data_IF_416917342409
#
_entry.id   IF_416917342409
#
_cell.length_a   1.000
_cell.length_b   1.000
_cell.length_c   1.000
_cell.angle_alpha   90.00
_cell.angle_beta   90.00
_cell.angle_gamma   90.00
#
_symmetry.space_group_name_H-M   'P 1'
#
loop_
_entity.id
_entity.type
_entity.pdbx_description
1 polymer ?
#
# COMPACT_ATOMS: atom_id res chain seq x y z
N UNK A 1 -18.73 40.66 -6.02
CA UNK A 1 -18.90 40.39 -7.36
C UNK A 1 -20.35 39.18 -6.72
N UNK A 2 -20.87 39.33 -7.39
CA UNK A 2 -22.42 38.62 -7.66
C UNK A 2 -22.10 37.50 -7.94
N UNK A 3 -22.13 35.83 -7.68
CA UNK A 3 -21.88 34.76 -7.85
C UNK A 3 -22.13 34.24 -9.65
N UNK A 4 -21.09 33.79 -10.28
CA UNK A 4 -21.49 32.99 -11.41
C UNK A 4 -21.97 32.25 -11.71
N UNK A 5 -23.13 31.62 -12.25
CA UNK A 5 -23.92 30.89 -12.61
C UNK A 5 -23.25 30.24 -12.95
N UNK A 6 -22.97 28.98 -12.65
CA UNK A 6 -21.73 27.85 -12.63
C UNK A 6 -22.41 27.27 -14.14
N UNK A 7 -21.33 27.09 -15.44
CA UNK A 7 -21.46 26.36 -16.61
C UNK A 7 -22.08 25.26 -16.73
N UNK A 8 -23.02 24.30 -17.55
CA UNK A 8 -23.34 23.43 -17.59
C UNK A 8 -22.44 22.15 -17.22
N UNK A 9 -20.59 22.50 -18.00
CA UNK A 9 -19.40 21.78 -17.57
C UNK A 9 -19.23 21.87 -16.88
N UNK A 10 -19.21 22.78 -15.73
CA UNK A 10 -18.70 22.80 -14.43
C UNK A 10 -19.70 21.87 -13.45
N UNK A 11 -20.98 22.24 -13.76
CA UNK A 11 -21.70 20.96 -13.36
C UNK A 11 -21.83 19.67 -13.06
N UNK A 12 -21.13 19.31 -14.56
CA UNK A 12 -21.17 17.91 -14.99
C UNK A 12 -19.96 17.18 -14.05
N UNK A 13 -18.80 18.43 -14.46
CA UNK A 13 -17.22 17.83 -13.60
C UNK A 13 -17.27 17.85 -11.99
N UNK A 14 -18.37 18.61 -11.53
CA UNK A 14 -18.70 18.85 -9.89
C UNK A 14 -19.11 17.73 -9.70
N UNK A 15 -19.86 17.39 -10.31
CA UNK A 15 -20.69 15.54 -10.04
C UNK A 15 -19.59 14.71 -10.14
N UNK A 16 -18.99 14.46 -10.88
CA UNK A 16 -18.40 13.68 -11.16
C UNK A 16 -17.05 13.22 -10.24
N UNK A 17 -16.43 14.63 -9.90
CA UNK A 17 -15.41 14.90 -8.47
C UNK A 17 -16.27 14.51 -7.60
N UNK A 18 -17.02 14.93 -7.04
CA UNK A 18 -18.13 14.24 -5.74
C UNK A 18 -18.25 12.48 -6.02
N UNK A 19 -18.90 12.17 -6.91
CA UNK A 19 -18.72 10.98 -6.90
C UNK A 19 -17.86 9.92 -6.86
N UNK A 20 -15.89 10.72 -6.98
CA UNK A 20 -14.76 9.60 -7.23
C UNK A 20 -14.51 10.08 -5.98
N UNK A 21 -14.74 11.19 -5.10
CA UNK A 21 -14.14 11.14 -3.40
C UNK A 21 -15.05 10.74 -2.37
N UNK A 22 -16.59 10.23 -3.29
CA UNK A 22 -16.96 9.80 -2.28
C UNK A 22 -16.38 8.11 -2.27
N UNK A 23 -16.48 7.73 -3.55
CA UNK A 23 -15.70 6.30 -3.87
C UNK A 23 -14.46 5.94 -3.44
N UNK A 24 -13.49 6.84 -3.36
CA UNK A 24 -12.03 6.86 -2.97
C UNK A 24 -12.47 6.61 -1.09
N UNK A 25 -13.07 7.40 -0.52
CA UNK A 25 -13.82 7.17 0.90
C UNK A 25 -14.43 6.43 1.83
N UNK A 26 -15.31 5.76 0.67
CA UNK A 26 -15.50 4.10 0.49
C UNK A 26 -14.58 3.11 0.87
N UNK A 27 -13.35 3.12 0.10
CA UNK A 27 -12.39 2.38 0.37
C UNK A 27 -11.45 2.50 1.49
N UNK A 28 -11.45 3.45 2.18
CA UNK A 28 -11.12 3.68 3.31
C UNK A 28 -12.20 3.12 4.39
N UNK A 29 -13.13 3.40 4.42
CA UNK A 29 -14.59 2.95 5.22
C UNK A 29 -14.42 1.62 5.34
N UNK A 30 -14.58 0.75 4.05
CA UNK A 30 -14.42 -0.76 3.80
C UNK A 30 -13.30 -1.03 4.24
N UNK A 31 -12.17 -0.76 4.51
CA UNK A 31 -10.94 -1.39 4.75
C UNK A 31 -10.70 -0.59 6.17
N UNK A 32 -11.34 0.12 7.40
CA UNK A 32 -11.50 -0.01 8.54
C UNK A 32 -12.60 -1.11 8.85
N UNK A 33 -13.77 -1.43 7.95
CA UNK A 33 -14.58 -2.31 8.16
C UNK A 33 -13.90 -3.85 8.62
N UNK A 34 -12.81 -3.95 7.54
CA UNK A 34 -12.57 -5.59 7.77
C UNK A 34 -11.75 -5.84 9.16
N UNK A 35 -11.22 -4.50 9.98
CA UNK A 35 -10.55 -3.94 11.16
C UNK A 35 -11.33 -5.37 12.28
N UNK A 36 -12.67 -4.75 12.28
CA UNK A 36 -13.63 -5.25 12.69
C UNK A 36 -13.65 -7.08 12.64
N UNK A 37 -13.65 -7.27 11.71
CA UNK A 37 -13.57 -9.26 11.67
C UNK A 37 -12.23 -9.62 10.93
N UNK A 38 -11.02 -9.32 11.88
CA UNK A 38 -9.66 -9.86 11.28
C UNK A 38 -9.56 -11.30 11.96
N UNK A 39 -10.71 -12.18 12.69
CA UNK A 39 -10.44 -13.16 12.95
C UNK A 39 -10.31 -14.45 11.90
N UNK A 40 -11.52 -13.57 10.74
CA UNK A 40 -11.82 -14.40 9.28
C UNK A 40 -10.60 -14.69 8.48
N UNK A 41 -9.56 -15.47 8.06
CA UNK A 41 -8.92 -15.73 7.12
C UNK A 41 -8.94 -15.22 5.66
N UNK A 42 -10.29 -15.33 5.88
CA UNK A 42 -10.71 -14.43 4.35
C UNK A 42 -11.26 -13.07 4.26
N UNK A 43 -11.24 -12.30 5.42
CA UNK A 43 -11.51 -10.82 5.95
C UNK A 43 -9.94 -10.64 5.89
N UNK A 44 -8.75 -11.46 6.61
CA UNK A 44 -7.32 -10.92 6.53
C UNK A 44 -7.10 -10.96 5.41
N UNK A 45 -7.44 -11.90 4.58
CA UNK A 45 -6.73 -11.86 2.93
C UNK A 45 -7.42 -10.41 2.17
N UNK A 46 -8.65 -10.19 2.41
CA UNK A 46 -9.15 -9.06 1.69
C UNK A 46 -8.79 -7.83 2.46
N UNK A 47 -7.89 -7.86 3.68
CA UNK A 47 -7.45 -6.33 4.31
C UNK A 47 -6.31 -6.41 3.51
N UNK A 48 -5.70 -7.42 3.90
CA UNK A 48 -3.84 -7.02 2.92
C UNK A 48 -4.23 -6.64 1.86
N UNK A 49 -4.66 -6.79 1.30
CA UNK A 49 -5.18 -6.82 -0.51
C UNK A 49 -5.66 -5.30 -0.70
N UNK A 50 -6.44 -4.86 0.31
CA UNK A 50 -6.88 -3.50 0.02
C UNK A 50 -5.87 -2.73 0.91
N UNK A 51 -5.52 -3.22 1.94
CA UNK A 51 -3.83 -2.10 1.98
C UNK A 51 -2.92 -1.46 1.30
N UNK A 52 -2.69 -2.46 0.09
CA UNK A 52 -1.64 -2.36 -0.61
C UNK A 52 -2.11 -1.32 -1.69
N UNK A 53 -3.53 -0.47 -1.95
CA UNK A 53 -3.76 -0.01 -2.65
C UNK A 53 -4.59 1.36 -1.95
N UNK A 54 -4.16 1.37 -0.86
CA UNK A 54 -4.92 2.15 0.18
C UNK A 54 -4.11 3.95 0.35
N UNK A 55 -2.77 3.78 0.39
CA UNK A 55 -1.52 4.95 0.08
C UNK A 55 -2.16 5.45 -1.57
N UNK A 56 -2.61 4.70 -2.48
CA UNK A 56 -2.55 5.57 -3.99
C UNK A 56 -4.24 6.39 -3.57
N UNK A 57 -5.08 5.76 -3.18
CA UNK A 57 -6.18 6.15 -2.80
C UNK A 57 -6.28 7.70 -1.91
N UNK A 58 -5.07 7.20 -0.94
CA UNK A 58 -5.37 8.31 -0.19
C UNK A 58 -4.24 9.65 -0.76
N UNK A 59 -3.45 9.02 -2.15
CA UNK A 59 -3.23 10.63 -2.88
C UNK A 59 -4.09 10.92 -3.81
N UNK A 60 -5.01 9.95 -4.51
CA UNK A 60 -5.86 10.52 -4.99
C UNK A 60 -7.31 10.55 -4.43
N UNK A 61 -7.56 10.80 -3.34
CA UNK A 61 -8.24 11.32 -2.35
C UNK A 61 -7.90 12.99 -2.02
N UNK A 62 -6.57 13.10 -1.66
CA UNK A 62 -6.25 14.82 -1.89
C UNK A 62 -6.49 15.42 -3.07
N UNK A 63 -5.72 14.92 -4.04
CA UNK A 63 -6.11 15.17 -5.34
C UNK A 63 -7.61 15.58 -5.93
N UNK A 64 -7.96 14.92 -6.00
CA UNK A 64 -9.79 15.20 -6.23
C UNK A 64 -10.38 16.38 -4.83
N UNK A 65 -9.68 16.12 -4.06
CA UNK A 65 -10.50 17.70 -2.93
C UNK A 65 -9.91 18.84 -3.31
N UNK A 66 -8.99 18.58 -4.12
CA UNK A 66 -8.19 19.86 -4.37
C UNK A 66 -8.53 20.63 -5.76
N UNK A 67 -8.85 19.72 -6.61
CA UNK A 67 -10.04 19.85 -7.84
C UNK A 67 -11.36 20.16 -7.24
N UNK A 68 -12.03 19.77 -6.19
CA UNK A 68 -13.11 20.33 -6.20
C UNK A 68 -13.14 21.62 -5.27
N UNK A 69 -12.39 22.24 -5.01
CA UNK A 69 -11.99 23.58 -3.79
C UNK A 69 -11.71 24.16 -4.80
N UNK A 70 -10.23 24.37 -5.90
CA UNK A 70 -10.17 24.70 -6.87
C UNK A 70 -11.53 25.25 -8.03
N UNK A 71 -12.34 24.21 -8.07
CA UNK A 71 -13.40 24.33 -9.09
C UNK A 71 -14.29 25.13 -8.26
N UNK A 72 -14.57 25.34 -7.08
CA UNK A 72 -15.66 25.82 -6.58
C UNK A 72 -14.95 27.61 -6.35
N UNK A 73 -13.68 27.61 -6.34
CA UNK A 73 -13.42 28.77 -5.80
C UNK A 73 -13.90 29.64 -7.59
N UNK A 74 -13.36 29.29 -8.53
CA UNK A 74 -13.76 29.57 -9.77
C UNK A 74 -15.09 29.86 -9.75
N UNK A 75 -16.21 29.38 -9.26
CA UNK A 75 -17.72 29.83 -9.52
C UNK A 75 -17.83 30.68 -8.60
N UNK A 76 -17.08 30.72 -7.29
CA UNK A 76 -17.55 31.61 -5.94
C UNK A 76 -16.17 31.83 -5.55
N UNK A 77 -15.34 33.08 -5.75
CA UNK A 77 -14.17 33.52 -4.54
C UNK A 77 -14.30 33.89 -3.61
N UNK A 78 -15.67 33.83 -2.84
CA UNK A 78 -15.81 33.77 -1.35
C UNK A 78 -15.67 32.38 -0.92
N UNK A 79 -16.01 31.36 -1.64
CA UNK A 79 -15.80 29.74 -1.08
C UNK A 79 -14.34 29.69 -0.49
N UNK A 80 -14.96 29.13 0.36
CA UNK A 80 -13.48 28.62 2.07
C UNK A 80 -13.74 27.26 1.14
N UNK A 81 -12.19 26.80 0.98
CA UNK A 81 -12.20 25.42 0.80
C UNK A 81 -11.95 24.55 1.70
N UNK A 82 -12.53 23.61 1.45
CA UNK A 82 -13.09 22.46 2.93
C UNK A 82 -11.79 20.89 2.59
N UNK A 83 -11.25 20.56 3.59
CA UNK A 83 -10.57 19.67 3.66
C UNK A 83 -10.68 18.43 4.92
N UNK A 84 -11.68 18.89 5.73
CA UNK A 84 -12.60 18.02 6.27
C UNK A 84 -12.67 16.61 6.20
N UNK A 85 -12.62 16.16 4.90
CA UNK A 85 -12.75 15.05 4.40
C UNK A 85 -11.25 14.19 4.48
N UNK A 86 -10.07 14.74 3.89
CA UNK A 86 -8.52 14.34 3.92
C UNK A 86 -8.69 13.52 5.47
N UNK A 87 -9.11 14.77 6.69
CA UNK A 87 -8.70 14.73 7.75
C UNK A 87 -9.05 12.96 8.21
N UNK A 88 -10.58 13.03 8.42
CA UNK A 88 -11.06 12.05 8.56
C UNK A 88 -10.42 10.97 7.72
N UNK A 89 -9.92 11.08 6.40
CA UNK A 89 -9.75 10.21 6.29
C UNK A 89 -8.39 9.09 6.25
N UNK A 90 -7.48 10.32 6.87
CA UNK A 90 -6.06 10.52 7.86
C UNK A 90 -6.20 9.58 9.04
N UNK A 91 -7.13 10.00 9.71
CA UNK A 91 -7.63 9.49 11.08
C UNK A 91 -8.30 7.67 10.87
N UNK A 92 -8.69 7.60 9.78
CA UNK A 92 -9.08 6.30 9.52
C UNK A 92 -7.93 5.57 9.08
N UNK A 93 -6.79 5.91 8.14
CA UNK A 93 -5.53 5.35 7.59
C UNK A 93 -4.75 5.14 8.83
N UNK A 94 -4.88 5.77 9.68
CA UNK A 94 -3.70 5.82 11.04
C UNK A 94 -4.44 4.41 11.67
N UNK A 95 -5.78 4.28 12.15
CA UNK A 95 -6.25 2.91 12.67
C UNK A 95 -5.85 1.84 12.04
N UNK A 96 -6.06 2.24 10.52
CA UNK A 96 -6.02 0.80 9.72
C UNK A 96 -4.45 0.51 10.07
N UNK A 97 -3.91 1.43 9.72
CA UNK A 97 -2.00 1.24 9.82
C UNK A 97 -1.78 0.60 11.36
N UNK A 98 -2.35 0.89 12.59
CA UNK A 98 -2.16 0.16 13.41
C UNK A 98 -2.55 -1.19 13.52
N UNK A 99 -3.51 -1.03 13.35
CA UNK A 99 -4.50 -3.15 13.21
C UNK A 99 -3.12 -3.78 12.24
N UNK A 100 -2.78 -3.09 11.17
CA UNK A 100 -1.88 -3.75 10.15
C UNK A 100 -0.78 -4.44 10.98
N UNK A 101 -0.31 -3.18 11.87
CA UNK A 101 1.32 -3.60 12.62
C UNK A 101 0.28 -4.49 13.47
N UNK A 102 -0.17 -4.53 14.31
CA UNK A 102 -0.74 -5.92 15.54
C UNK A 102 -1.08 -6.94 15.01
N UNK A 103 -1.60 -6.96 13.97
CA UNK A 103 -1.48 -8.61 12.62
C UNK A 103 0.28 -9.01 12.63
N UNK A 104 0.78 -7.98 11.85
CA UNK A 104 2.16 -8.34 12.05
C UNK A 104 3.13 -8.97 13.10
N UNK A 105 2.65 -8.53 14.35
CA UNK A 105 3.24 -8.56 15.47
C UNK A 105 2.80 -10.11 16.52
N UNK A 106 1.28 -10.09 16.23
CA UNK A 106 1.07 -11.51 16.08
C UNK A 106 1.40 -12.55 15.47
N UNK A 107 1.42 -12.63 14.43
CA UNK A 107 2.42 -13.69 13.25
C UNK A 107 3.54 -13.86 13.50
N UNK A 108 4.12 -12.76 14.19
CA UNK A 108 5.84 -12.95 14.88
C UNK A 108 6.56 -13.54 16.15
N UNK A 109 5.09 -13.66 17.09
CA UNK A 109 5.18 -13.96 18.52
C UNK A 109 5.05 -15.43 18.57
N UNK A 110 4.56 -15.86 17.71
CA UNK A 110 4.13 -17.23 17.61
C UNK A 110 6.05 -18.15 17.30
N UNK A 111 7.08 -17.84 17.27
CA UNK A 111 8.30 -18.15 17.72
C UNK A 111 8.35 -19.34 18.29
N UNK A 112 8.42 -20.65 18.24
CA UNK A 112 8.37 -21.55 19.05
C UNK A 112 9.53 -21.38 20.46
N UNK A 113 8.66 -22.66 21.49
CA UNK A 113 8.88 -22.39 22.98
C UNK A 113 10.55 -22.46 22.34
N UNK A 114 11.47 -21.88 23.61
CA UNK A 114 13.40 -21.96 23.45
C UNK A 114 13.48 -23.50 23.66
N UNK A 115 14.12 -23.96 22.61
CA UNK A 115 14.09 -25.01 22.29
C UNK A 115 15.62 -24.85 23.36
N UNK A 116 15.53 -25.06 24.52
CA UNK A 116 17.15 -25.55 24.91
C UNK A 116 17.37 -27.02 25.02
N UNK A 117 18.33 -26.63 23.84
CA UNK A 117 19.18 -27.93 23.27
C UNK A 117 20.11 -27.59 23.60
N UNK A 118 21.52 -28.82 23.59
CA UNK A 118 22.50 -28.32 23.73
C UNK A 118 23.66 -28.16 22.53
N UNK A 119 24.84 -27.60 22.47
CA UNK A 119 25.96 -27.30 21.42
C UNK A 119 26.04 -28.64 21.06
N UNK A 120 25.85 -29.82 19.91
CA UNK A 120 27.19 -30.86 19.50
C UNK A 120 26.66 -30.51 17.62
N UNK A 121 27.94 -30.00 16.84
CA UNK A 121 28.40 -30.67 15.60
C UNK A 121 26.97 -30.07 14.54
N UNK A 122 27.76 -29.10 13.69
CA UNK A 122 27.09 -29.22 11.99
C UNK A 122 27.71 -30.75 11.24
N UNK A 123 27.17 -31.45 11.12
CA UNK A 123 27.09 -32.31 9.94
C UNK A 123 26.25 -31.69 9.03
N UNK A 124 27.16 -31.33 7.82
CA UNK A 124 26.91 -30.29 6.79
C UNK A 124 26.45 -31.72 5.79
N UNK A 125 25.18 -31.81 5.65
CA UNK A 125 24.33 -32.43 4.35
C UNK A 125 24.41 -32.05 3.31
N UNK A 126 25.36 -32.00 2.52
CA UNK A 126 25.68 -31.65 1.26
C UNK A 126 24.46 -32.31 0.58
N UNK A 127 23.62 -31.63 -0.59
CA UNK A 127 22.71 -32.20 -1.69
C UNK A 127 23.91 -33.20 -2.96
N UNK A 128 23.32 -34.53 -3.25
CA UNK A 128 23.77 -34.95 -4.33
C UNK A 128 23.83 -34.41 -5.46
N UNK A 129 25.47 -33.71 -5.93
CA UNK A 129 25.55 -33.58 -7.04
C UNK A 129 25.09 -34.18 -8.44
N UNK A 130 24.34 -33.12 -9.09
CA UNK A 130 23.75 -33.48 -10.49
C UNK A 130 24.60 -32.99 -11.34
N UNK A 131 25.22 -34.41 -11.83
CA UNK A 131 25.99 -33.72 -13.34
C UNK A 131 24.85 -33.32 -14.51
N UNK A 132 24.94 -31.98 -14.48
CA UNK A 132 24.32 -31.35 -16.04
C UNK A 132 24.70 -31.91 -16.86
N UNK A 133 24.32 -32.89 -17.66
CA UNK A 133 24.58 -33.58 -19.10
C UNK A 133 24.18 -32.05 -20.04
N UNK A 134 25.27 -32.04 -20.47
CA UNK A 134 25.84 -31.34 -21.84
C UNK A 134 25.13 -30.93 -23.26
N UNK A 135 23.66 -30.82 -22.92
CA UNK A 135 22.75 -30.54 -24.64
C UNK A 135 23.31 -30.07 -25.32
N UNK A 136 24.10 -30.90 -26.42
CA UNK A 136 24.74 -30.17 -27.83
C UNK A 136 23.66 -29.16 -28.85
N UNK A 137 23.45 -28.00 -28.33
CA UNK A 137 22.71 -27.48 -29.11
C UNK A 137 22.49 -26.17 -29.17
N UNK A 138 23.57 -25.34 -28.89
CA UNK A 138 23.72 -23.68 -28.93
C UNK A 138 25.38 -23.17 -28.83
N UNK A 139 25.47 -23.07 -30.01
CA UNK A 139 27.16 -22.97 -30.18
C UNK A 139 26.63 -21.34 -30.19
N UNK A 140 27.59 -20.91 -29.05
CA UNK A 140 28.23 -19.26 -28.85
C UNK A 140 28.00 -18.47 -29.60
N UNK A 141 27.81 -17.32 -28.58
CA UNK A 141 28.31 -15.98 -28.36
C UNK A 141 27.63 -15.08 -27.42
N UNK A 142 29.02 -14.87 -26.23
CA UNK A 142 28.35 -13.67 -25.72
C UNK A 142 28.28 -14.41 -23.87
N UNK A 143 29.37 -14.76 -23.50
CA UNK A 143 29.79 -15.16 -21.91
C UNK A 143 30.49 -12.91 -21.17
N UNK A 144 29.67 -12.26 -20.94
CA UNK A 144 30.16 -11.98 -19.67
C UNK A 144 29.95 -12.87 -18.41
N UNK A 145 30.34 -13.30 -17.90
CA UNK A 145 30.72 -13.08 -16.73
C UNK A 145 31.14 -12.03 -15.87
N UNK A 146 30.41 -11.82 -14.99
CA UNK A 146 30.07 -10.86 -13.72
C UNK A 146 30.06 -11.22 -12.36
N UNK A 147 30.89 -11.86 -11.67
CA UNK A 147 31.34 -12.53 -10.63
C UNK A 147 30.30 -11.49 -9.33
N UNK A 148 30.14 -12.33 -8.83
CA UNK A 148 29.93 -12.27 -7.02
C UNK A 148 29.44 -10.87 -6.50
N UNK A 149 28.21 -10.21 -6.03
CA UNK A 149 28.04 -9.92 -4.71
C UNK A 149 28.76 -9.29 -3.71
N UNK A 150 29.07 -8.38 -3.45
CA UNK A 150 29.27 -7.41 -1.75
C UNK A 150 28.85 -6.25 -2.22
N UNK A 151 28.82 -5.89 -0.88
CA UNK A 151 28.16 -4.15 -0.30
C UNK A 151 27.09 -4.26 -0.26
N UNK A 152 26.12 -4.83 1.21
CA UNK A 152 27.03 -4.46 2.39
C UNK A 152 25.95 -3.23 2.78
N UNK A 153 25.27 -2.60 3.73
CA UNK A 153 24.33 -1.87 4.22
C UNK A 153 25.36 -0.52 4.91
N UNK A 154 24.46 0.53 4.18
CA UNK A 154 24.51 1.98 4.65
C UNK A 154 23.32 2.85 4.54
N UNK A 155 22.67 3.86 4.72
CA UNK A 155 23.00 4.69 5.61
C UNK A 155 21.51 4.75 6.21
N UNK A 156 21.49 4.86 7.99
CA UNK A 156 20.78 5.86 8.58
C UNK A 156 21.09 7.14 8.82
N UNK A 157 20.11 8.00 8.79
CA UNK A 157 19.96 9.44 9.34
C UNK A 157 20.54 10.43 7.70
N UNK A 158 18.96 11.03 7.36
CA UNK A 158 19.27 12.61 7.33
C UNK A 158 18.17 13.29 8.27
#
# INVERSE_FOLDING_TARGET
>A
MPPIEPTEQQKTRRKMLVAKKETLFRRFQKCYDYIKDLKTPAVERSFTVSLNSLENSRTQLMEVVDDINLLELEIDSNFKPNYQCIESADELYCHILDAAKQLSNKNSSTSSPPVLSPSTSSTKVELPKMELVDFPGITKRGLYSMKTSKIAYAIMKI
#
